data_IF_614177166705
#
_entry.id   IF_614177166705
#
_cell.length_a   1.000
_cell.length_b   1.000
_cell.length_c   1.000
_cell.angle_alpha   90.00
_cell.angle_beta   90.00
_cell.angle_gamma   90.00
#
_symmetry.space_group_name_H-M   'P 1'
#
loop_
_entity.id
_entity.type
_entity.pdbx_description
1 polymer ?
#
# COMPACT_ATOMS: atom_id res chain seq x y z
N UNK A 1 56.05 18.26 31.79
CA UNK A 1 56.33 18.17 30.51
C UNK A 1 55.12 16.89 30.29
N UNK A 2 54.55 17.39 28.85
CA UNK A 2 53.10 17.28 28.68
C UNK A 2 52.87 16.03 27.74
N UNK A 3 52.23 14.71 28.77
CA UNK A 3 52.31 13.20 28.17
C UNK A 3 51.73 12.97 26.93
N UNK A 4 52.50 13.18 25.90
CA UNK A 4 52.06 12.97 24.81
C UNK A 4 51.48 11.19 24.88
N UNK A 5 50.31 10.57 25.16
CA UNK A 5 49.73 10.15 25.22
C UNK A 5 50.03 9.14 23.67
N UNK A 6 50.68 7.98 23.52
CA UNK A 6 51.04 7.55 22.56
C UNK A 6 49.99 6.92 21.87
N UNK A 7 49.40 7.35 20.64
CA UNK A 7 48.17 6.85 20.11
C UNK A 7 48.21 5.68 19.62
N UNK A 8 47.41 4.59 20.46
CA UNK A 8 47.45 3.22 19.54
C UNK A 8 46.74 3.02 18.47
N UNK A 9 47.26 3.47 17.68
CA UNK A 9 46.67 3.00 16.09
C UNK A 9 45.61 2.21 15.92
N UNK A 10 46.64 0.61 16.25
CA UNK A 10 45.78 -0.46 16.09
C UNK A 10 44.35 -0.74 17.16
N UNK A 11 44.35 0.19 18.35
CA UNK A 11 43.03 0.38 18.76
C UNK A 11 41.82 1.00 18.76
N UNK A 12 42.75 2.28 18.12
CA UNK A 12 42.05 3.39 17.31
C UNK A 12 41.33 2.53 16.02
N UNK A 13 41.94 2.03 15.16
CA UNK A 13 41.95 0.94 13.88
C UNK A 13 40.67 -0.01 14.11
N UNK A 14 40.86 -0.27 15.43
CA UNK A 14 39.78 -1.58 15.86
C UNK A 14 38.40 -1.33 16.20
N UNK A 15 38.36 -0.02 17.13
CA UNK A 15 37.31 0.88 17.72
C UNK A 15 36.69 1.64 15.81
N UNK A 16 36.97 1.86 15.35
CA UNK A 16 36.68 2.52 13.92
C UNK A 16 36.21 0.93 13.08
N UNK A 17 36.23 0.25 12.76
CA UNK A 17 35.87 -1.05 12.53
C UNK A 17 34.84 -1.58 13.47
N UNK A 18 34.42 -1.63 14.57
CA UNK A 18 33.44 -2.24 15.29
C UNK A 18 32.40 -1.15 14.82
N UNK A 19 32.75 -0.16 15.19
CA UNK A 19 31.89 0.78 14.85
C UNK A 19 30.63 0.62 13.34
N UNK A 20 31.87 0.77 12.56
CA UNK A 20 31.61 0.78 10.80
C UNK A 20 30.65 -0.79 11.19
N UNK A 21 31.05 -1.49 11.55
CA UNK A 21 30.14 -2.71 11.38
C UNK A 21 28.98 -3.09 12.11
N UNK A 22 28.64 -2.12 13.61
CA UNK A 22 27.31 -2.08 13.77
C UNK A 22 26.39 -0.78 13.21
N UNK A 23 27.52 0.07 12.43
CA UNK A 23 26.35 1.60 11.48
C UNK A 23 25.82 0.41 10.58
N UNK A 24 26.95 -0.30 9.59
CA UNK A 24 25.96 -1.33 8.89
C UNK A 24 25.23 -1.77 8.79
N UNK A 25 24.77 -2.87 9.65
CA UNK A 25 24.35 -4.04 10.97
C UNK A 25 23.12 -3.69 10.96
N UNK A 26 22.97 -1.89 11.70
CA UNK A 26 21.76 -0.89 11.89
C UNK A 26 21.58 -1.42 13.32
N UNK A 27 22.56 -1.70 14.23
CA UNK A 27 22.70 -1.99 15.54
C UNK A 27 23.66 -0.75 16.30
N UNK A 28 23.54 0.79 15.69
CA UNK A 28 24.40 1.33 16.63
C UNK A 28 24.36 1.32 18.57
N UNK A 29 25.12 1.88 19.22
CA UNK A 29 25.41 1.98 20.48
C UNK A 29 26.16 3.45 20.59
N UNK A 30 26.19 4.23 20.06
CA UNK A 30 26.00 5.82 20.52
C UNK A 30 25.55 6.60 19.33
N UNK A 31 25.04 5.94 18.59
CA UNK A 31 24.84 6.70 17.19
C UNK A 31 23.00 7.51 17.54
N UNK A 32 22.64 8.27 17.77
CA UNK A 32 21.21 8.23 18.14
C UNK A 32 20.51 8.41 17.06
N UNK A 33 21.04 8.81 15.57
CA UNK A 33 20.02 8.79 14.14
C UNK A 33 20.00 7.15 13.59
N UNK A 34 21.42 6.62 13.94
CA UNK A 34 21.53 5.65 12.98
C UNK A 34 22.46 6.01 11.20
N UNK A 35 22.11 7.01 11.52
CA UNK A 35 22.72 7.57 9.54
C UNK A 35 24.09 7.45 9.26
N UNK A 36 24.18 6.68 8.50
CA UNK A 36 25.44 6.20 7.73
C UNK A 36 26.46 7.19 6.87
N UNK A 37 26.93 8.31 7.94
CA UNK A 37 27.86 9.47 7.70
C UNK A 37 29.02 9.21 8.72
N UNK A 38 30.19 10.48 8.26
CA UNK A 38 31.23 10.31 8.73
C UNK A 38 30.85 10.75 10.30
N UNK A 39 30.11 11.75 10.59
CA UNK A 39 29.78 12.46 12.12
C UNK A 39 29.33 11.28 12.96
N UNK A 40 28.09 10.57 12.14
CA UNK A 40 28.15 9.22 13.20
C UNK A 40 28.95 7.99 13.53
N UNK A 41 29.76 7.89 12.08
CA UNK A 41 30.95 7.06 12.71
C UNK A 41 31.82 7.69 13.90
N UNK A 42 32.44 8.65 13.98
CA UNK A 42 32.95 9.60 14.40
C UNK A 42 32.42 9.16 16.37
N UNK A 43 30.89 9.63 16.13
CA UNK A 43 30.03 9.11 17.22
C UNK A 43 30.06 7.95 17.77
N UNK A 44 30.14 7.11 16.85
CA UNK A 44 30.20 5.68 17.15
C UNK A 44 30.98 5.08 17.34
N UNK A 45 32.59 5.83 17.00
CA UNK A 45 33.54 4.86 17.22
C UNK A 45 34.12 5.41 18.97
N UNK A 46 33.50 6.26 19.38
CA UNK A 46 33.62 6.77 20.42
C UNK A 46 35.43 7.94 20.64
N UNK A 47 35.83 7.70 19.10
CA UNK A 47 37.02 8.45 18.76
C UNK A 47 36.96 10.24 18.80
N UNK A 48 38.02 11.00 19.26
CA UNK A 48 37.73 12.25 18.65
C UNK A 48 38.42 12.34 17.28
N UNK A 49 37.20 13.64 16.53
CA UNK A 49 37.50 13.67 15.38
C UNK A 49 38.40 13.65 14.31
N UNK A 50 39.57 14.43 15.21
CA UNK A 50 40.97 13.87 14.13
C UNK A 50 41.91 12.83 14.23
N UNK A 51 41.55 12.20 15.40
CA UNK A 51 41.49 10.89 15.74
C UNK A 51 41.41 9.91 14.12
N UNK A 52 39.76 9.80 14.27
CA UNK A 52 39.18 9.36 12.66
C UNK A 52 39.50 9.82 11.36
N UNK A 53 39.76 10.90 11.53
CA UNK A 53 39.87 11.58 10.51
C UNK A 53 42.05 11.23 9.85
N UNK A 54 42.72 10.80 10.56
CA UNK A 54 43.80 10.34 10.45
C UNK A 54 43.66 8.75 9.70
N UNK A 55 42.16 7.84 9.89
CA UNK A 55 42.93 6.61 9.19
C UNK A 55 41.27 6.97 7.91
N UNK A 56 41.82 7.40 7.03
CA UNK A 56 41.00 7.76 5.91
C UNK A 56 40.48 6.79 5.11
N UNK A 57 41.15 5.73 5.15
CA UNK A 57 41.20 4.39 4.19
C UNK A 57 39.72 3.48 5.27
N UNK A 58 39.76 3.74 6.47
CA UNK A 58 38.49 3.07 7.06
C UNK A 58 37.14 3.86 6.62
N UNK A 59 37.30 5.31 6.52
CA UNK A 59 36.36 6.03 6.09
C UNK A 59 35.83 6.03 4.61
N UNK A 60 36.87 5.60 3.89
CA UNK A 60 36.28 5.65 2.35
C UNK A 60 35.18 4.16 2.28
N UNK A 61 36.49 2.88 2.92
CA UNK A 61 36.02 1.87 2.81
C UNK A 61 34.47 1.67 3.16
N UNK A 62 34.02 2.02 4.39
CA UNK A 62 32.87 2.85 4.42
C UNK A 62 31.74 3.39 4.10
N UNK A 63 32.44 4.42 3.50
CA UNK A 63 31.68 4.81 2.20
C UNK A 63 31.17 4.29 1.01
N UNK A 64 31.85 3.38 0.75
CA UNK A 64 32.14 2.33 -0.56
C UNK A 64 31.12 1.19 -0.09
N UNK A 65 31.21 0.97 0.89
CA UNK A 65 30.22 -0.11 1.66
C UNK A 65 28.83 0.52 1.85
N UNK A 66 28.40 1.43 2.30
CA UNK A 66 27.11 2.77 2.43
C UNK A 66 26.88 2.73 0.84
N UNK A 67 27.59 3.21 -0.28
CA UNK A 67 27.43 3.30 -1.62
C UNK A 67 26.92 2.14 -1.99
N UNK A 68 27.53 0.97 -1.61
CA UNK A 68 26.99 -0.41 -2.26
C UNK A 68 25.57 -1.02 -1.83
N UNK A 69 25.49 -0.52 -0.46
CA UNK A 69 24.21 -1.24 0.20
C UNK A 69 23.18 -0.23 -0.02
N UNK A 70 23.31 1.46 -0.41
CA UNK A 70 21.94 2.38 -0.93
C UNK A 70 22.55 2.31 -2.19
N UNK A 71 22.91 1.87 -2.93
CA UNK A 71 22.78 1.30 -4.38
C UNK A 71 21.39 0.28 -4.89
N UNK A 72 20.41 1.58 -5.01
CA UNK A 72 19.10 0.88 -4.77
C UNK A 72 19.62 -0.51 -5.43
N UNK A 73 19.52 -1.97 -5.62
CA UNK A 73 19.44 -2.93 -6.43
C UNK A 73 18.21 -2.72 -7.45
N UNK A 74 18.55 -3.08 -8.48
CA UNK A 74 17.84 -2.61 -9.62
C UNK A 74 16.23 -3.62 -9.10
N UNK A 75 16.04 -4.64 -8.44
CA UNK A 75 15.37 -5.60 -7.98
C UNK A 75 13.81 -5.01 -7.55
N UNK A 76 14.74 -3.97 -6.37
CA UNK A 76 13.87 -2.67 -5.63
C UNK A 76 13.08 -1.98 -6.23
N UNK A 77 13.81 -1.22 -7.43
CA UNK A 77 13.04 0.03 -8.80
C UNK A 77 11.81 -1.18 -9.21
N UNK A 78 12.60 -2.51 -9.90
CA UNK A 78 11.29 -2.97 -10.07
C UNK A 78 10.03 -3.25 -9.87
N UNK A 79 10.53 -3.59 -8.05
CA UNK A 79 9.33 -3.97 -7.19
C UNK A 79 8.70 -2.66 -6.97
N UNK A 80 9.40 -1.37 -6.48
CA UNK A 80 9.00 -0.31 -6.66
C UNK A 80 7.53 0.02 -7.47
N UNK A 81 8.18 -0.28 -9.18
CA UNK A 81 7.26 0.08 -10.18
C UNK A 81 6.17 -0.67 -10.40
N UNK A 82 6.53 -2.04 -10.08
CA UNK A 82 5.58 -3.67 -9.75
C UNK A 82 4.65 -2.74 -9.15
N UNK A 83 4.66 -2.23 -7.73
CA UNK A 83 3.51 -1.99 -6.30
C UNK A 83 2.67 -1.20 -7.28
N UNK A 84 3.28 0.06 -7.73
CA UNK A 84 2.72 1.01 -8.45
C UNK A 84 1.45 0.45 -9.25
N UNK A 85 1.92 -0.19 -10.30
CA UNK A 85 1.53 -0.92 -11.68
C UNK A 85 0.06 -1.45 -10.89
N UNK A 86 0.52 -2.38 -9.80
CA UNK A 86 -0.78 -3.45 -9.02
C UNK A 86 -1.59 -2.29 -8.46
N UNK A 87 -0.84 -1.46 -7.60
CA UNK A 87 -1.76 -0.56 -7.15
C UNK A 87 -3.19 0.02 -7.93
N UNK A 88 -2.60 1.06 -9.35
CA UNK A 88 -3.66 1.24 -9.66
C UNK A 88 -4.04 0.24 -10.74
N UNK A 89 -4.16 -0.64 -11.20
CA UNK A 89 -4.77 -2.02 -11.27
C UNK A 89 -6.19 -1.89 -10.49
N UNK A 90 -5.22 -2.49 -9.14
CA UNK A 90 -6.57 -2.77 -8.16
C UNK A 90 -7.58 -1.22 -8.27
N UNK A 91 -7.04 -0.16 -8.07
CA UNK A 91 -8.06 1.22 -7.96
C UNK A 91 -8.94 1.27 -9.05
N UNK A 92 -7.94 1.02 -10.69
CA UNK A 92 -9.45 0.49 -11.29
C UNK A 92 -10.41 -0.44 -11.85
N UNK A 93 -9.85 -1.36 -11.27
CA UNK A 93 -10.70 -2.31 -11.08
C UNK A 93 -12.05 -2.50 -9.74
N UNK A 94 -11.66 -1.80 -8.86
CA UNK A 94 -12.34 -1.23 -7.60
C UNK A 94 -13.65 -0.25 -8.28
N UNK A 95 -13.20 0.62 -8.83
CA UNK A 95 -13.92 1.52 -9.73
C UNK A 95 -14.77 1.24 -10.94
N UNK A 96 -14.54 0.18 -11.75
CA UNK A 96 -15.01 -1.08 -12.72
C UNK A 96 -16.14 -1.65 -11.94
N UNK A 97 -16.08 -2.32 -10.89
CA UNK A 97 -17.10 -2.86 -9.39
C UNK A 97 -17.90 -2.13 -8.95
N UNK A 98 -17.48 -0.58 -8.42
CA UNK A 98 -18.25 -0.19 -7.88
C UNK A 98 -19.23 0.47 -9.07
N UNK A 99 -19.25 0.97 -10.59
CA UNK A 99 -19.89 1.06 -11.67
C UNK A 99 -21.15 0.13 -11.88
N UNK A 100 -20.34 -1.42 -12.06
CA UNK A 100 -21.11 -2.54 -12.33
C UNK A 100 -22.46 -2.76 -10.98
N UNK A 101 -22.00 -2.48 -9.89
CA UNK A 101 -22.61 -2.74 -8.76
C UNK A 101 -24.00 -1.45 -8.98
N UNK A 102 -23.74 -0.34 -9.46
CA UNK A 102 -24.82 0.82 -9.01
C UNK A 102 -25.99 0.28 -10.70
N UNK A 103 -24.86 -0.12 -11.95
CA UNK A 103 -26.28 0.28 -13.08
C UNK A 103 -27.17 -1.67 -12.12
N UNK A 104 -26.18 -2.76 -12.01
CA UNK A 104 -27.18 -3.84 -11.27
C UNK A 104 -28.28 -3.53 -10.46
N UNK A 105 -27.97 -2.39 -9.63
CA UNK A 105 -28.93 -2.11 -8.38
C UNK A 105 -30.01 -1.27 -9.38
N UNK A 106 -29.48 0.04 -10.52
CA UNK A 106 -30.65 0.54 -11.20
C UNK A 106 -31.61 -0.66 -11.78
N UNK A 107 -31.44 -1.34 -12.75
CA UNK A 107 -31.72 -2.79 -13.50
C UNK A 107 -32.39 -3.22 -12.84
N UNK A 108 -31.90 -3.50 -11.02
CA UNK A 108 -33.19 -4.74 -10.22
C UNK A 108 -34.26 -3.66 -9.86
N UNK A 109 -33.75 -2.26 -9.68
CA UNK A 109 -35.05 -0.89 -9.32
C UNK A 109 -36.26 -1.30 -10.61
N UNK A 110 -35.54 -1.42 -11.94
CA UNK A 110 -36.85 -0.99 -13.28
C UNK A 110 -37.12 -2.32 -13.39
N UNK A 111 -36.48 -3.63 -12.93
CA UNK A 111 -37.63 -5.10 -13.23
C UNK A 111 -37.95 -4.76 -12.25
N UNK A 112 -38.27 -4.39 -10.96
CA UNK A 112 -38.98 -4.49 -9.97
C UNK A 112 -40.46 -3.79 -10.50
N UNK A 113 -40.08 -2.28 -10.74
CA UNK A 113 -41.52 -1.90 -11.09
C UNK A 113 -42.29 -2.25 -12.19
N UNK A 114 -40.86 -2.56 -13.52
CA UNK A 114 -42.17 -3.18 -14.35
C UNK A 114 -42.82 -4.30 -14.11
N UNK A 115 -42.44 -5.40 -12.86
CA UNK A 115 -43.28 -6.12 -12.72
C UNK A 115 -44.30 -6.19 -12.05
N UNK A 116 -44.24 -4.71 -10.91
CA UNK A 116 -45.57 -4.55 -10.42
C UNK A 116 -46.36 -3.88 -11.46
N UNK A 117 -46.50 -2.75 -12.15
CA UNK A 117 -47.09 -2.71 -13.33
C UNK A 117 -47.36 -3.80 -14.27
N UNK A 118 -46.97 -4.31 -14.52
CA UNK A 118 -47.30 -5.77 -15.41
C UNK A 118 -48.78 -6.65 -14.70
N UNK A 119 -48.06 -7.09 -13.30
CA UNK A 119 -49.09 -7.57 -12.70
C UNK A 119 -50.22 -6.78 -12.39
N UNK A 120 -50.44 -5.55 -11.62
CA UNK A 120 -51.55 -4.56 -11.53
C UNK A 120 -52.53 -4.47 -13.18
N UNK A 121 -51.51 -4.40 -13.98
CA UNK A 121 -52.13 -4.35 -15.48
C UNK A 121 -53.09 -5.49 -15.88
N UNK A 122 -52.20 -7.26 -15.28
CA UNK A 122 -52.98 -8.55 -15.60
C UNK A 122 -54.71 -8.42 -14.42
N UNK A 123 -54.08 -7.95 -13.46
CA UNK A 123 -55.40 -7.80 -12.24
C UNK A 123 -56.75 -6.96 -12.98
N UNK A 124 -56.20 -6.36 -13.35
CA UNK A 124 -57.28 -5.10 -14.03
C UNK A 124 -58.10 -5.80 -15.10
N UNK A 125 -57.20 -6.63 -16.49
CA UNK A 125 -57.67 -7.38 -17.09
C UNK A 125 -58.37 -8.44 -16.94
N UNK A 126 -58.29 -9.05 -15.53
CA UNK A 126 -59.23 -9.99 -15.27
C UNK A 126 -60.37 -9.29 -14.91
N UNK A 127 -60.50 -8.24 -13.47
CA UNK A 127 -61.45 -7.67 -13.49
C UNK A 127 -62.44 -7.27 -14.06
N UNK A 128 -61.84 -6.66 -15.25
CA UNK A 128 -62.60 -6.39 -16.54
C UNK A 128 -63.47 -7.87 -17.33
N UNK A 129 -62.94 -8.70 -17.21
CA UNK A 129 -63.00 -9.91 -18.08
C UNK A 129 -64.30 -10.69 -16.88
N UNK A 130 -64.17 -10.58 -15.61
CA UNK A 130 -65.48 -10.90 -14.66
C UNK A 130 -66.29 -9.93 -14.64
N UNK A 131 -66.45 -8.96 -15.00
CA UNK A 131 -67.66 -7.59 -14.69
C UNK A 131 -67.97 -8.19 -16.36
N UNK A 132 -67.71 -8.23 -17.75
CA UNK A 132 -68.13 -8.88 -19.04
C UNK A 132 -68.78 -10.08 -18.91
N UNK A 133 -68.75 -11.30 -17.94
CA UNK A 133 -68.93 -12.35 -18.15
C UNK A 133 -70.40 -12.10 -17.13
N UNK A 134 -70.36 -11.48 -15.97
CA UNK A 134 -71.97 -11.29 -15.46
C UNK A 134 -72.65 -10.52 -16.39
N UNK A 135 -72.03 -10.03 -17.29
CA UNK A 135 -73.30 -9.36 -18.11
C UNK A 135 -73.75 -10.28 -18.86
N UNK A 136 -73.07 -11.21 -19.35
CA UNK A 136 -73.41 -11.81 -20.39
C UNK A 136 -74.44 -13.52 -19.78
N UNK A 137 -74.34 -13.59 -18.65
CA UNK A 137 -75.14 -14.25 -17.94
C UNK A 137 -76.57 -13.83 -17.24
N UNK A 138 -76.97 -12.71 -17.75
CA UNK A 138 -78.25 -11.93 -17.28
C UNK A 138 -79.31 -12.06 -18.24
N UNK A 139 -79.07 -12.63 -19.46
CA UNK A 139 -80.33 -13.15 -20.65
C UNK A 139 -80.73 -14.25 -20.73
N UNK A 140 -81.42 -15.08 -19.51
CA UNK A 140 -82.85 -15.67 -20.23
C UNK A 140 -83.81 -15.83 -18.81
N UNK A 141 -84.70 -15.06 -19.48
CA UNK A 141 -86.29 -14.77 -18.95
C UNK A 141 -86.82 -15.77 -18.52
N UNK A 142 -87.78 -16.00 -17.44
CA UNK A 142 -88.55 -16.91 -17.10
C UNK A 142 -89.72 -16.93 -17.65
N UNK A 143 -90.64 -17.58 -17.74
CA UNK A 143 -92.57 -17.92 -18.17
C UNK A 143 -91.91 -19.26 -19.64
N UNK A 144 -93.16 -20.35 -20.08
CA UNK A 144 -93.54 -20.78 -19.15
C UNK A 144 -93.91 -22.46 -19.44
#
# INVERSE_FOLDING_TARGET
MTNRKFRDRDEERSAIRAAIHRLLEGIPLHSSSGKLTATELITESGLRRDVVYDHRDLIDDFQARVKAQNSTPTAFQQLSDQHAALKNSLTNTKQQLANERATTKILRQAIAELSLELQQTREELTDLSNVARLRSTNTVDPET
#
